data_IF_425866490227
#
_entry.id   IF_425866490227
#
_cell.length_a   1.000
_cell.length_b   1.000
_cell.length_c   1.000
_cell.angle_alpha   90.00
_cell.angle_beta   90.00
_cell.angle_gamma   90.00
#
_symmetry.space_group_name_H-M   'P 1'
#
loop_
_entity.id
_entity.type
_entity.pdbx_description
1 polymer ?
#
# COMPACT_ATOMS: atom_id res chain seq x y z
N UNK A 1 17.28 -19.45 -8.47
CA UNK A 1 16.43 -18.20 -9.34
C UNK A 1 16.05 -18.03 -10.46
N UNK A 2 14.75 -18.52 -10.78
CA UNK A 2 13.57 -18.65 -11.76
C UNK A 2 13.18 -17.29 -12.53
N UNK A 3 13.68 -17.25 -13.91
CA UNK A 3 13.02 -15.98 -14.83
C UNK A 3 11.78 -16.37 -15.83
N UNK A 4 10.70 -16.29 -15.22
CA UNK A 4 9.82 -16.83 -16.62
C UNK A 4 9.69 -14.92 -17.18
N UNK A 5 8.96 -15.14 -18.36
CA UNK A 5 9.43 -14.03 -19.37
C UNK A 5 7.57 -13.86 -19.93
N UNK A 6 6.91 -15.16 -19.54
CA UNK A 6 5.40 -15.21 -19.72
C UNK A 6 4.80 -16.44 -18.80
N UNK A 7 2.88 -16.17 -19.14
CA UNK A 7 2.47 -17.04 -17.92
C UNK A 7 2.48 -18.57 -18.15
N UNK A 8 2.85 -18.95 -19.46
CA UNK A 8 2.99 -20.56 -19.72
C UNK A 8 4.45 -21.06 -18.88
N UNK A 9 5.98 -20.08 -18.73
CA UNK A 9 6.52 -20.60 -18.30
C UNK A 9 6.25 -20.49 -17.19
N UNK A 10 5.94 -19.21 -16.44
CA UNK A 10 5.46 -19.51 -15.14
C UNK A 10 4.79 -20.25 -14.63
N UNK A 11 3.47 -21.65 -15.46
CA UNK A 11 2.56 -22.55 -15.07
C UNK A 11 3.73 -23.85 -15.59
N UNK A 12 4.94 -23.90 -16.46
CA UNK A 12 5.68 -25.00 -16.37
C UNK A 12 6.74 -25.27 -15.16
N UNK A 13 7.31 -24.09 -14.33
CA UNK A 13 7.90 -23.61 -13.47
C UNK A 13 7.27 -24.10 -12.19
N UNK A 14 6.02 -24.33 -12.14
CA UNK A 14 4.94 -24.76 -11.26
C UNK A 14 4.74 -25.83 -11.16
N UNK A 15 4.39 -26.85 -12.56
CA UNK A 15 4.39 -27.89 -12.65
C UNK A 15 5.68 -28.61 -12.18
N UNK A 16 6.88 -28.05 -12.76
CA UNK A 16 7.82 -29.06 -12.11
C UNK A 16 8.39 -28.84 -10.87
N UNK A 17 8.08 -27.65 -10.15
CA UNK A 17 7.96 -27.71 -8.80
C UNK A 17 6.88 -28.69 -8.18
N UNK A 18 6.45 -29.13 -8.54
CA UNK A 18 5.24 -30.06 -8.03
C UNK A 18 5.79 -31.29 -8.18
N UNK A 19 6.14 -31.65 -9.41
CA UNK A 19 6.70 -33.28 -9.88
C UNK A 19 8.41 -33.11 -8.40
N UNK A 20 8.67 -32.32 -8.42
CA UNK A 20 10.41 -32.40 -7.37
C UNK A 20 9.80 -31.78 -5.94
N UNK A 21 8.57 -31.54 -5.25
CA UNK A 21 8.34 -31.46 -4.50
C UNK A 21 8.92 -29.79 -3.94
N UNK A 22 9.26 -28.91 -4.72
CA UNK A 22 9.72 -27.63 -4.38
C UNK A 22 9.11 -26.57 -4.17
N UNK A 23 9.35 -25.67 -2.60
CA UNK A 23 8.61 -24.35 -2.11
C UNK A 23 9.14 -23.48 -3.18
N UNK A 24 8.17 -22.72 -4.02
CA UNK A 24 8.33 -21.62 -4.61
C UNK A 24 7.95 -20.21 -3.65
N UNK A 25 9.14 -19.16 -3.90
CA UNK A 25 8.59 -17.74 -3.34
C UNK A 25 8.88 -16.70 -4.65
N UNK A 26 7.87 -15.99 -4.69
CA UNK A 26 7.83 -15.00 -5.58
C UNK A 26 8.42 -13.83 -5.43
N UNK A 27 9.01 -13.45 -6.47
CA UNK A 27 9.73 -11.91 -6.61
C UNK A 27 9.37 -10.94 -7.57
N UNK A 28 9.23 -9.82 -7.28
CA UNK A 28 8.76 -8.98 -8.54
C UNK A 28 9.30 -7.40 -8.80
N UNK A 29 9.80 -7.00 -7.06
CA UNK A 29 10.13 -5.83 -6.63
C UNK A 29 11.74 -6.14 -7.21
N UNK A 30 12.54 -4.82 -7.35
CA UNK A 30 13.43 -4.58 -6.81
C UNK A 30 14.34 -4.79 -5.35
N UNK A 31 15.08 -4.69 -4.80
CA UNK A 31 15.50 -4.59 -3.92
C UNK A 31 15.62 -3.23 -2.74
N UNK A 32 15.36 -3.18 -1.88
CA UNK A 32 15.16 -3.92 -0.39
C UNK A 32 13.70 -4.32 -0.51
N UNK A 33 13.74 -5.77 -0.14
CA UNK A 33 12.54 -6.65 0.21
C UNK A 33 12.13 -6.45 1.71
N UNK A 34 11.33 -5.63 2.05
CA UNK A 34 10.74 -5.69 3.16
C UNK A 34 10.23 -6.53 3.71
N UNK A 35 9.02 -7.33 2.95
CA UNK A 35 8.16 -8.41 3.31
C UNK A 35 8.07 -9.54 2.68
N UNK A 36 7.02 -10.57 2.55
CA UNK A 36 7.16 -11.70 1.91
C UNK A 36 8.22 -12.50 0.43
N UNK A 37 9.06 -11.61 0.51
CA UNK A 37 9.91 -12.69 0.08
C UNK A 37 11.39 -13.50 0.81
N UNK A 38 11.08 -13.51 2.01
CA UNK A 38 12.09 -14.17 2.73
C UNK A 38 12.04 -15.48 1.95
N UNK A 39 13.04 -16.14 2.12
CA UNK A 39 13.89 -17.35 1.47
C UNK A 39 13.47 -18.31 2.81
N UNK A 40 12.46 -19.39 2.37
CA UNK A 40 12.93 -20.77 3.58
C UNK A 40 13.66 -21.55 2.92
N UNK A 41 14.41 -22.22 3.85
CA UNK A 41 14.97 -23.27 3.35
C UNK A 41 14.89 -24.72 2.61
N UNK A 42 15.38 -24.51 1.34
CA UNK A 42 15.51 -25.33 -0.08
C UNK A 42 14.20 -24.71 -0.80
N UNK A 43 13.14 -23.81 -0.40
CA UNK A 43 12.35 -22.67 -1.93
C UNK A 43 13.63 -21.98 -2.33
N UNK A 44 12.80 -22.29 -4.60
CA UNK A 44 13.14 -21.48 -5.14
C UNK A 44 12.55 -20.17 -5.52
N UNK A 45 13.24 -19.04 -5.53
CA UNK A 45 12.88 -17.67 -6.10
C UNK A 45 12.24 -18.02 -7.44
N UNK A 46 11.08 -17.69 -7.64
CA UNK A 46 10.49 -17.01 -8.78
C UNK A 46 10.41 -15.38 -8.89
N UNK A 47 11.86 -15.19 -10.10
CA UNK A 47 11.80 -13.61 -10.14
C UNK A 47 11.24 -12.90 -11.50
N UNK A 48 9.80 -12.12 -11.18
CA UNK A 48 8.87 -12.10 -12.31
C UNK A 48 10.00 -10.32 -13.28
N UNK A 49 11.36 -10.16 -13.01
CA UNK A 49 11.75 -8.80 -13.48
C UNK A 49 11.56 -8.74 -15.02
N UNK A 50 11.69 -10.24 -15.17
CA UNK A 50 11.85 -10.41 -17.17
C UNK A 50 10.28 -9.91 -17.68
N UNK A 51 9.06 -10.36 -16.82
CA UNK A 51 7.75 -10.08 -17.28
C UNK A 51 7.40 -8.77 -16.80
N UNK A 52 7.94 -7.99 -17.58
CA UNK A 52 7.91 -6.18 -17.21
C UNK A 52 6.89 -5.18 -18.71
N UNK A 53 6.59 -6.02 -19.56
CA UNK A 53 5.43 -5.42 -20.33
C UNK A 53 4.24 -4.58 -19.48
N UNK A 54 4.11 -2.99 -20.03
CA UNK A 54 2.74 -2.68 -20.09
C UNK A 54 2.29 -2.68 -20.98
N UNK A 55 0.95 -3.76 -20.62
CA UNK A 55 0.41 -4.16 -21.76
C UNK A 55 -0.79 -2.99 -22.45
N UNK A 56 -1.72 -2.66 -21.44
CA UNK A 56 -2.64 -1.51 -21.76
C UNK A 56 -2.41 -0.40 -21.11
N UNK A 57 -2.76 0.98 -21.42
CA UNK A 57 -2.61 2.06 -21.01
C UNK A 57 -4.49 2.48 -21.77
N UNK A 58 -5.72 2.96 -20.93
CA UNK A 58 -6.49 3.36 -21.56
C UNK A 58 -7.08 4.14 -20.69
N UNK A 59 -6.92 5.77 -21.62
CA UNK A 59 -7.71 6.91 -21.06
C UNK A 59 -8.92 6.82 -20.80
N UNK A 60 -9.47 6.43 -21.44
CA UNK A 60 -11.19 6.69 -21.63
C UNK A 60 -11.77 5.89 -20.46
N UNK A 61 -11.51 4.47 -20.42
CA UNK A 61 -11.90 3.48 -18.86
C UNK A 61 -10.82 3.39 -17.74
N UNK A 62 -10.45 4.53 -17.77
CA UNK A 62 -8.89 5.20 -16.82
C UNK A 62 -8.37 3.68 -16.24
N UNK A 63 -7.36 3.03 -16.67
CA UNK A 63 -6.76 1.65 -16.66
C UNK A 63 -5.39 1.67 -16.85
N UNK A 64 -4.73 0.89 -16.35
CA UNK A 64 -3.32 0.03 -17.12
C UNK A 64 -3.51 -1.33 -16.51
N UNK A 65 -2.95 -1.82 -17.40
CA UNK A 65 -2.55 -3.59 -17.27
C UNK A 65 -1.19 -3.62 -17.36
N UNK A 66 -0.73 -4.18 -16.54
CA UNK A 66 1.01 -4.73 -16.25
C UNK A 66 0.90 -5.95 -15.91
N UNK A 67 1.82 -6.19 -16.32
CA UNK A 67 2.95 -7.40 -15.58
C UNK A 67 3.79 -7.44 -14.40
N UNK A 68 3.86 -7.95 -13.50
CA UNK A 68 4.26 -7.82 -12.17
C UNK A 68 5.89 -7.75 -12.02
N UNK A 69 6.52 -7.45 -13.40
CA UNK A 69 7.82 -6.94 -13.23
C UNK A 69 7.72 -5.47 -13.70
N UNK A 70 6.66 -4.69 -13.78
CA UNK A 70 6.57 -3.35 -14.22
C UNK A 70 6.54 -2.47 -12.97
N UNK A 71 7.51 -1.82 -12.51
CA UNK A 71 7.53 -0.59 -11.49
C UNK A 71 7.61 0.36 -11.62
N UNK A 72 7.04 1.10 -10.50
CA UNK A 72 5.85 2.46 -10.15
C UNK A 72 7.43 3.32 -11.19
N UNK A 73 8.51 3.49 -11.16
CA UNK A 73 9.87 4.29 -11.90
C UNK A 73 9.43 4.26 -13.31
N UNK A 74 9.14 2.98 -13.36
CA UNK A 74 8.67 2.58 -15.66
C UNK A 74 7.12 3.58 -16.15
N UNK A 75 6.47 2.94 -15.11
CA UNK A 75 4.92 2.71 -15.23
C UNK A 75 4.24 4.49 -14.96
N UNK A 76 4.71 5.53 -13.87
CA UNK A 76 4.04 6.91 -13.64
C UNK A 76 4.26 7.86 -14.97
N UNK A 77 5.58 7.83 -15.60
CA UNK A 77 5.76 8.70 -16.85
C UNK A 77 5.04 8.42 -17.57
N UNK A 78 4.63 6.84 -18.10
CA UNK A 78 3.80 6.42 -19.03
C UNK A 78 2.20 6.99 -19.03
N UNK A 79 2.10 6.49 -17.78
CA UNK A 79 0.44 7.04 -17.39
C UNK A 79 0.53 8.51 -17.30
N UNK A 80 1.38 9.27 -16.99
CA UNK A 80 1.14 10.62 -16.74
C UNK A 80 1.17 11.12 -18.64
N UNK A 81 1.56 11.10 -19.35
CA UNK A 81 1.90 10.86 -20.83
C UNK A 81 0.43 10.75 -21.66
N UNK A 82 -0.29 9.47 -20.86
CA UNK A 82 -1.97 10.23 -21.30
C UNK A 82 -2.57 10.87 -20.45
N UNK A 83 -2.35 11.80 -19.79
CA UNK A 83 -3.27 12.50 -19.09
C UNK A 83 -3.98 11.97 -17.79
N UNK A 84 -3.42 10.90 -17.62
CA UNK A 84 -3.96 9.90 -16.26
C UNK A 84 -2.85 10.08 -15.21
N UNK A 85 -3.22 9.74 -13.49
CA UNK A 85 -2.27 9.18 -12.04
C UNK A 85 -2.32 8.14 -12.20
N UNK A 86 -1.82 7.58 -11.16
CA UNK A 86 -2.01 6.50 -10.26
C UNK A 86 -2.56 6.99 -8.97
N UNK A 87 -2.83 5.67 -8.20
CA UNK A 87 -3.19 6.20 -7.06
C UNK A 87 -2.16 5.37 -6.09
N UNK A 88 -1.03 6.18 -5.47
CA UNK A 88 0.61 5.79 -5.35
C UNK A 88 -0.32 5.58 -3.96
N UNK A 89 0.58 4.35 -3.38
CA UNK A 89 1.17 4.84 -1.54
C UNK A 89 2.00 5.70 -1.65
N UNK A 90 2.20 5.94 -0.19
CA UNK A 90 2.61 6.95 0.49
C UNK A 90 4.53 6.97 0.00
N UNK A 91 4.92 7.67 -0.64
CA UNK A 91 6.48 7.68 -0.76
C UNK A 91 6.90 6.33 -1.72
N UNK A 92 6.03 6.15 -2.84
CA UNK A 92 6.06 4.47 -3.08
C UNK A 92 7.33 4.45 -4.15
N UNK A 93 8.13 3.40 -3.91
CA UNK A 93 10.06 3.62 -4.74
C UNK A 93 9.97 3.42 -6.16
N UNK A 94 10.82 3.87 -6.72
CA UNK A 94 10.70 3.81 -8.19
C UNK A 94 10.63 2.04 -8.30
N UNK A 95 11.49 1.25 -7.57
CA UNK A 95 11.54 -0.02 -7.98
C UNK A 95 10.69 -1.25 -7.47
N UNK A 96 9.64 -0.37 -7.07
CA UNK A 96 8.33 -1.50 -6.55
C UNK A 96 7.25 -1.92 -8.02
N UNK A 97 7.05 -2.74 -7.40
CA UNK A 97 6.56 -3.48 -9.02
C UNK A 97 5.26 -2.56 -7.76
N UNK A 98 4.31 -1.99 -9.35
CA UNK A 98 3.04 -1.52 -9.31
C UNK A 98 2.23 -2.85 -8.97
N UNK A 99 1.94 -4.32 -9.50
CA UNK A 99 1.22 -4.88 -9.12
C UNK A 99 1.43 -5.96 -8.07
N UNK A 100 2.88 -5.52 -7.77
CA UNK A 100 2.68 -6.33 -5.99
C UNK A 100 2.32 -5.10 -5.15
N UNK A 101 2.77 -4.30 -5.49
CA UNK A 101 2.20 -3.37 -4.37
C UNK A 101 0.97 -3.04 -4.05
N UNK A 102 -0.13 -3.33 -4.90
CA UNK A 102 -1.78 -3.38 -5.21
C UNK A 102 -2.07 -4.53 -4.33
N UNK A 103 -1.40 -6.18 -4.72
CA UNK A 103 -1.74 -6.84 -4.62
C UNK A 103 -1.22 -7.26 -2.72
N UNK A 104 -0.68 -6.58 -2.57
CA UNK A 104 -0.07 -6.21 -0.97
C UNK A 104 -1.09 -5.58 -0.36
N UNK A 105 -1.59 -4.88 -0.73
CA UNK A 105 -2.42 -3.68 -0.14
C UNK A 105 -2.29 -2.84 0.04
N UNK A 106 -1.37 -2.22 -0.61
CA UNK A 106 -0.89 -0.84 0.43
C UNK A 106 -1.48 0.90 0.28
N UNK A 107 -1.55 0.78 1.62
CA UNK A 107 -2.53 2.11 1.29
C UNK A 107 -2.09 3.36 0.78
N UNK A 108 -2.78 3.49 -0.06
CA UNK A 108 -2.82 4.42 -0.86
C UNK A 108 -3.33 6.01 -0.75
N UNK A 109 -2.63 7.23 -1.37
CA UNK A 109 -2.90 8.43 -0.65
C UNK A 109 -4.24 9.04 -0.83
N UNK A 110 -4.93 8.14 -2.00
CA UNK A 110 -6.13 9.16 -2.69
C UNK A 110 -7.78 8.58 -2.26
N UNK A 111 -8.11 8.67 -0.63
CA UNK A 111 -9.11 7.95 -0.13
C UNK A 111 -10.43 8.08 -1.34
N UNK A 112 -10.55 9.28 -1.40
CA UNK A 112 -12.18 9.43 -1.70
C UNK A 112 -12.77 8.72 -3.21
N UNK A 113 -11.55 8.52 -4.49
CA UNK A 113 -12.26 7.26 -4.92
C UNK A 113 -12.33 6.00 -4.78
N UNK A 114 -11.81 5.61 -3.70
CA UNK A 114 -11.48 3.83 -3.23
C UNK A 114 -12.91 3.38 -2.74
N UNK A 115 -13.39 2.29 -3.41
CA UNK A 115 -14.59 1.55 -2.73
C UNK A 115 -14.37 0.65 -2.00
N UNK A 116 -13.10 -0.35 -2.28
CA UNK A 116 -12.90 -1.13 -1.11
C UNK A 116 -11.05 -1.38 -0.99
N UNK A 117 -11.05 -1.92 -0.08
CA UNK A 117 -9.28 -2.36 0.26
C UNK A 117 -8.56 -2.93 -0.96
N UNK A 118 -9.10 -3.84 -2.00
CA UNK A 118 -8.69 -4.28 -2.50
C UNK A 118 -8.24 -2.95 -3.84
N UNK A 119 -8.72 -2.08 -4.14
CA UNK A 119 -8.55 -0.79 -5.11
C UNK A 119 -6.71 -0.13 -4.60
N UNK A 120 -6.14 0.06 -5.95
CA UNK A 120 -7.09 0.24 -7.00
C UNK A 120 -7.54 -1.13 -7.95
N UNK A 121 -6.56 -2.13 -7.14
CA UNK A 121 -6.83 -3.44 -8.33
C UNK A 121 -7.73 -4.04 -8.85
N UNK A 122 -8.23 -4.36 -10.23
CA UNK A 122 -9.46 -4.30 -10.79
C UNK A 122 -9.80 -5.91 -10.89
N UNK A 123 -8.42 -6.32 -12.18
CA UNK A 123 -8.88 -7.86 -12.51
C UNK A 123 -7.32 -8.13 -12.62
N UNK A 124 -7.15 -9.17 -12.63
CA UNK A 124 -5.83 -10.52 -12.48
C UNK A 124 -5.43 -12.03 -13.27
N UNK A 125 -4.38 -11.81 -13.90
CA UNK A 125 -4.39 -13.27 -14.78
C UNK A 125 -3.82 -14.13 -13.36
N UNK A 126 -3.97 -15.70 -12.94
CA UNK A 126 -2.74 -16.14 -12.33
C UNK A 126 -2.86 -17.29 -12.72
N UNK A 127 -1.60 -17.93 -11.82
CA UNK A 127 -1.55 -19.66 -12.54
C UNK A 127 -1.29 -20.01 -10.43
N UNK A 128 -2.28 -21.19 -10.65
CA UNK A 128 -2.38 -21.45 -9.12
C UNK A 128 -1.22 -22.59 -9.01
N UNK A 129 -1.65 -23.31 -8.02
CA UNK A 129 -0.40 -24.41 -7.55
C UNK A 129 -0.73 -25.50 -8.27
N UNK A 130 -1.64 -25.93 -8.95
CA UNK A 130 -2.22 -26.55 -9.54
C UNK A 130 -1.86 -26.65 -11.06
N UNK A 131 -1.32 -25.29 -11.47
CA UNK A 131 -0.78 -25.05 -12.93
C UNK A 131 -2.02 -24.24 -13.91
N UNK A 132 -3.37 -24.63 -13.62
CA UNK A 132 -4.31 -24.00 -13.92
C UNK A 132 -4.01 -22.41 -13.93
N UNK A 133 -4.44 -22.14 -15.06
CA UNK A 133 -4.77 -20.24 -15.69
C UNK A 133 -5.63 -19.70 -15.13
N UNK A 134 -6.03 -19.14 -14.00
CA UNK A 134 -7.57 -18.08 -14.02
C UNK A 134 -7.27 -16.75 -14.58
N UNK A 135 -8.51 -16.08 -14.45
CA UNK A 135 -8.88 -15.05 -14.89
C UNK A 135 -9.80 -14.26 -14.03
N UNK A 136 -9.76 -13.22 -13.22
CA UNK A 136 -10.85 -12.75 -12.62
C UNK A 136 -11.51 -11.57 -12.80
N UNK A 137 -12.78 -11.31 -12.47
CA UNK A 137 -13.58 -10.19 -12.41
C UNK A 137 -14.60 -10.48 -13.67
N UNK A 138 -14.91 -9.99 -15.25
CA UNK A 138 -15.11 -9.59 -16.24
C UNK A 138 -13.98 -10.71 -17.47
N UNK A 139 -12.63 -10.33 -16.90
CA UNK A 139 -11.32 -10.95 -17.56
C UNK A 139 -11.94 -12.32 -17.46
N UNK A 140 -12.01 -13.59 -16.89
CA UNK A 140 -12.77 -14.92 -16.88
C UNK A 140 -13.97 -15.13 -17.93
N UNK A 141 -14.86 -13.81 -18.49
CA UNK A 141 -15.85 -13.95 -19.79
C UNK A 141 -14.79 -14.43 -20.88
N UNK A 142 -15.82 -14.91 -22.11
CA UNK A 142 -15.14 -14.90 -23.82
C UNK A 142 -14.72 -13.28 -24.01
N UNK A 143 -13.63 -13.62 -24.94
CA UNK A 143 -13.02 -12.14 -25.61
C UNK A 143 -14.21 -11.22 -25.83
N UNK A 144 -15.37 -11.94 -26.55
CA UNK A 144 -16.26 -10.98 -26.89
C UNK A 144 -17.28 -10.10 -25.66
N UNK A 145 -17.67 -10.91 -24.63
CA UNK A 145 -18.36 -10.32 -23.61
C UNK A 145 -17.58 -9.54 -22.77
N UNK A 146 -16.01 -10.08 -22.86
CA UNK A 146 -15.43 -9.52 -21.59
C UNK A 146 -15.11 -7.83 -21.08
N UNK A 147 -15.87 -7.29 -22.07
CA UNK A 147 -15.84 -5.78 -21.41
C UNK A 147 -14.61 -4.98 -21.11
N UNK A 148 -13.70 -5.03 -21.93
CA UNK A 148 -12.53 -4.97 -21.56
C UNK A 148 -11.71 -5.59 -20.69
N UNK A 149 -12.22 -6.71 -19.58
CA UNK A 149 -11.52 -7.45 -18.95
C UNK A 149 -10.69 -6.58 -17.96
N UNK A 150 -11.96 -5.47 -17.15
CA UNK A 150 -11.80 -4.26 -16.36
C UNK A 150 -12.53 -4.36 -14.97
N UNK A 151 -14.06 -5.14 -15.29
CA UNK A 151 -14.71 -5.07 -13.90
C UNK A 151 -14.08 -5.93 -13.04
N UNK A 152 -14.22 -5.43 -11.78
CA UNK A 152 -13.29 -6.36 -10.78
C UNK A 152 -14.62 -7.51 -10.35
N UNK A 153 -15.50 -7.47 -10.05
CA UNK A 153 -16.64 -8.41 -9.88
C UNK A 153 -16.98 -9.96 -10.46
N UNK A 154 -16.81 -10.80 -10.09
CA UNK A 154 -17.46 -12.49 -10.81
C UNK A 154 -16.01 -12.71 -11.18
N UNK A 155 -16.29 -14.27 -11.38
CA UNK A 155 -17.67 -14.36 -12.42
C UNK A 155 -18.48 -15.38 -11.42
N UNK A 156 -19.62 -14.75 -11.79
CA UNK A 156 -20.92 -15.37 -10.68
C UNK A 156 -20.46 -14.87 -8.87
N UNK A 157 -20.92 -15.71 -8.01
CA UNK A 157 -21.44 -15.04 -6.45
C UNK A 157 -19.72 -15.35 -5.77
N UNK A 158 -18.80 -15.83 -6.41
CA UNK A 158 -17.18 -15.88 -5.68
C UNK A 158 -16.60 -14.58 -6.46
N UNK A 159 -15.78 -13.93 -5.27
CA UNK A 159 -14.76 -12.55 -5.97
C UNK A 159 -13.27 -13.24 -5.62
N UNK A 160 -12.95 -13.84 -6.44
CA UNK A 160 -11.52 -14.60 -6.40
C UNK A 160 -10.36 -13.45 -6.60
N UNK A 161 -10.70 -12.45 -6.76
CA UNK A 161 -9.49 -11.27 -6.38
C UNK A 161 -9.33 -11.17 -5.18
N UNK A 162 -10.53 -11.20 -4.27
CA UNK A 162 -10.25 -11.47 -2.72
C UNK A 162 -9.26 -12.31 -2.45
N UNK A 163 -9.46 -13.50 -2.56
CA UNK A 163 -8.15 -14.82 -2.37
C UNK A 163 -6.96 -14.43 -2.66
N UNK A 164 -6.62 -13.40 -3.87
CA UNK A 164 -5.02 -13.58 -4.08
C UNK A 164 -4.82 -11.85 -3.93
N UNK A 165 -5.06 -11.31 -3.04
CA UNK A 165 -5.28 -9.92 -2.52
C UNK A 165 -5.06 -10.19 -0.99
N UNK A 166 -3.68 -9.98 -0.72
CA UNK A 166 -2.69 -10.61 0.52
C UNK A 166 -2.91 -11.46 1.14
N UNK A 167 -2.45 -12.16 -0.11
CA UNK A 167 -2.39 -14.03 0.14
C UNK A 167 -0.73 -14.01 -0.30
N UNK A 168 -0.41 -12.95 -0.19
CA UNK A 168 1.43 -13.21 -0.02
C UNK A 168 2.22 -14.33 -1.07
N UNK A 169 1.58 -14.35 -2.46
CA UNK A 169 1.80 -15.45 -3.60
C UNK A 169 1.46 -16.78 -2.80
N UNK A 170 1.06 -16.90 -1.62
CA UNK A 170 -0.07 -18.49 -1.53
C UNK A 170 -0.48 -19.01 -2.18
N UNK A 171 -1.58 -18.20 -2.88
CA UNK A 171 -2.61 -19.15 -3.70
C UNK A 171 -2.58 -19.30 -4.84
N UNK A 172 -1.58 -17.97 -5.37
CA UNK A 172 -1.84 -17.95 -7.27
C UNK A 172 -0.54 -17.14 -7.19
N UNK A 173 0.26 -17.04 -8.63
CA UNK A 173 1.16 -16.18 -8.87
C UNK A 173 0.65 -15.43 -10.07
N UNK A 174 0.68 -14.26 -9.23
CA UNK A 174 0.17 -13.35 -10.74
C UNK A 174 0.70 -12.62 -11.68
N UNK A 175 0.41 -13.12 -13.12
CA UNK A 175 1.09 -12.84 -14.46
C UNK A 175 0.73 -11.49 -15.11
N UNK A 176 -0.05 -10.64 -14.81
CA UNK A 176 -0.57 -9.14 -15.17
C UNK A 176 -1.95 -9.31 -14.03
N UNK A 177 -1.62 -7.49 -13.92
CA UNK A 177 -2.96 -7.09 -12.86
C UNK A 177 -2.94 -5.58 -13.82
N UNK A 178 -4.80 -5.65 -13.88
CA UNK A 178 -5.08 -4.49 -14.54
C UNK A 178 -5.44 -3.39 -12.93
N UNK A 179 -4.72 -2.05 -13.15
CA UNK A 179 -4.89 -1.52 -11.59
C UNK A 179 -5.95 -0.30 -12.30
N UNK A 180 -6.42 0.61 -11.26
CA UNK A 180 -7.09 1.81 -11.39
C UNK A 180 -6.24 2.62 -12.12
N UNK A 181 -6.78 3.84 -12.87
CA UNK A 181 -5.81 4.82 -12.86
C UNK A 181 -7.03 6.48 -12.73
N UNK A 182 -6.48 7.53 -12.52
CA UNK A 182 -7.51 8.73 -12.42
C UNK A 182 -6.99 9.60 -13.27
N UNK A 183 -7.82 10.67 -13.88
CA UNK A 183 -7.80 11.65 -14.55
C UNK A 183 -6.43 12.62 -13.70
N UNK A 184 -5.25 13.02 -14.39
CA UNK A 184 -4.50 13.70 -14.60
C UNK A 184 -4.99 15.19 -14.22
N UNK A 185 -4.76 15.77 -13.03
CA UNK A 185 -5.20 17.27 -12.74
C UNK A 185 -4.76 18.41 -13.55
N UNK A 186 -5.06 19.10 -13.45
CA UNK A 186 -4.67 20.70 -14.38
C UNK A 186 -3.85 21.63 -12.99
N UNK A 187 -4.49 21.96 -11.93
CA UNK A 187 -4.24 22.15 -10.73
C UNK A 187 -4.39 22.17 -9.15
N UNK A 188 -3.43 22.05 -8.88
CA UNK A 188 -4.11 21.58 -7.06
C UNK A 188 -3.52 22.50 -6.23
N UNK A 189 -3.40 22.60 -5.02
CA UNK A 189 -3.01 22.96 -3.83
C UNK A 189 -2.72 22.06 -2.59
N UNK A 190 -1.60 22.35 -2.09
CA UNK A 190 -1.20 21.04 -0.94
C UNK A 190 -1.74 22.53 0.51
N UNK A 191 -2.23 21.42 1.42
CA UNK A 191 -2.76 22.55 2.66
C UNK A 191 -1.26 21.32 3.82
N UNK A 192 -0.86 21.91 4.58
CA UNK A 192 -0.61 21.58 6.04
C UNK A 192 -1.11 22.11 6.88
N UNK A 193 -1.70 21.20 7.68
CA UNK A 193 -2.76 21.54 9.11
C UNK A 193 -1.63 20.72 10.30
N UNK A 194 -1.29 21.69 10.87
CA UNK A 194 -0.75 21.06 12.22
C UNK A 194 -1.23 21.37 14.08
N UNK A 195 -1.06 19.91 14.31
CA UNK A 195 -1.93 19.97 15.61
C UNK A 195 -1.05 19.31 16.63
N UNK A 196 -0.67 19.39 18.09
CA UNK A 196 -0.07 18.73 18.95
C UNK A 196 -0.53 17.75 19.96
N UNK A 197 -2.09 17.31 18.84
CA UNK A 197 -2.66 15.92 19.17
C UNK A 197 -3.20 15.22 18.08
N UNK A 198 -2.58 13.87 17.13
CA UNK A 198 -2.99 12.76 16.12
C UNK A 198 -4.06 12.84 16.22
N UNK A 199 -5.20 12.97 17.50
CA UNK A 199 -6.91 12.30 17.74
C UNK A 199 -7.49 13.75 16.82
N UNK A 200 -7.40 14.52 17.26
CA UNK A 200 -7.43 15.89 16.41
C UNK A 200 -7.50 15.48 15.11
N UNK A 201 -6.37 15.35 14.23
CA UNK A 201 -6.00 15.43 12.94
C UNK A 201 -7.26 14.25 11.77
N UNK A 202 -7.15 13.31 13.01
CA UNK A 202 -8.03 11.82 12.42
C UNK A 202 -9.20 12.12 12.76
N UNK A 203 -9.97 12.87 13.50
CA UNK A 203 -11.65 13.75 13.37
C UNK A 203 -11.39 14.57 12.19
N UNK A 204 -10.26 15.28 12.18
CA UNK A 204 -11.32 16.27 10.70
C UNK A 204 -10.56 15.63 10.02
N UNK A 205 -9.63 14.58 9.08
CA UNK A 205 -9.31 13.48 7.97
C UNK A 205 -11.26 12.78 7.76
N UNK A 206 -11.27 12.16 8.77
CA UNK A 206 -12.51 11.52 8.72
C UNK A 206 -13.88 12.74 8.54
N UNK A 207 -13.77 13.89 8.83
CA UNK A 207 -14.64 14.96 8.04
C UNK A 207 -14.79 14.62 6.82
N UNK A 208 -13.42 15.65 6.78
CA UNK A 208 -12.92 15.27 4.63
C UNK A 208 -13.38 14.60 4.06
N UNK A 209 -12.75 13.26 4.71
CA UNK A 209 -12.90 12.24 3.26
C UNK A 209 -14.27 11.69 3.22
N UNK A 210 -15.51 11.65 4.48
CA UNK A 210 -16.86 11.62 4.11
C UNK A 210 -17.35 12.84 3.31
N UNK A 211 -17.08 13.84 3.45
CA UNK A 211 -17.69 14.80 2.58
C UNK A 211 -16.45 14.69 0.68
N UNK A 212 -15.99 13.73 0.84
CA UNK A 212 -14.99 13.65 -0.34
C UNK A 212 -14.04 14.47 -0.67
N UNK A 213 -13.67 15.86 0.02
CA UNK A 213 -13.00 16.98 -0.21
C UNK A 213 -11.58 16.22 -0.80
N UNK A 214 -10.70 15.57 -0.14
CA UNK A 214 -9.43 15.02 -0.25
C UNK A 214 -9.25 14.32 -1.79
N UNK A 215 -8.27 14.74 -2.48
CA UNK A 215 -7.79 13.84 -3.68
C UNK A 215 -6.55 13.32 -2.66
N UNK A 216 -5.78 13.70 -2.23
CA UNK A 216 -4.58 13.09 -1.52
C UNK A 216 -4.76 13.92 0.33
N UNK A 217 -4.58 12.45 0.98
CA UNK A 217 -4.37 12.78 2.58
C UNK A 217 -4.18 11.87 3.32
N UNK A 218 -2.94 12.49 3.98
CA UNK A 218 -2.00 11.33 4.98
C UNK A 218 -1.44 12.89 6.27
N UNK A 219 -1.73 11.86 7.34
CA UNK A 219 -1.52 12.61 8.44
C UNK A 219 0.40 11.87 8.93
N UNK A 220 0.74 12.44 9.23
CA UNK A 220 2.35 12.03 9.65
C UNK A 220 2.30 12.70 10.93
N UNK A 221 3.23 11.72 12.13
CA UNK A 221 3.63 12.32 13.24
C UNK A 221 5.52 13.20 12.98
N UNK A 222 5.61 13.77 13.96
CA UNK A 222 7.26 14.66 13.63
C UNK A 222 8.02 13.61 13.13
N UNK A 223 8.27 12.44 13.66
CA UNK A 223 9.06 11.98 13.19
C UNK A 223 8.76 11.08 11.80
N UNK A 224 8.35 10.87 11.72
CA UNK A 224 7.72 10.29 9.93
C UNK A 224 8.01 11.43 9.40
N UNK A 225 7.45 12.63 9.33
CA UNK A 225 7.55 13.77 8.85
C UNK A 225 8.84 14.06 8.04
N UNK A 226 10.18 14.26 9.29
CA UNK A 226 11.13 14.63 9.22
C UNK A 226 11.86 13.66 8.31
N UNK A 227 11.59 12.00 8.37
CA UNK A 227 12.61 11.01 7.87
C UNK A 227 12.43 11.23 6.42
N UNK A 228 10.84 11.25 6.13
CA UNK A 228 10.40 11.28 4.62
C UNK A 228 10.65 12.80 3.76
N UNK A 229 10.40 13.47 4.02
CA UNK A 229 10.86 14.38 3.51
C UNK A 229 12.48 15.22 3.80
N UNK A 230 13.19 15.16 4.83
CA UNK A 230 14.43 15.50 4.76
C UNK A 230 15.54 14.68 3.57
N UNK A 231 16.36 15.90 3.08
CA UNK A 231 17.47 15.10 1.99
C UNK A 231 18.60 14.99 2.74
N UNK A 232 18.81 15.39 3.91
CA UNK A 232 19.94 15.40 4.89
C UNK A 232 19.73 15.49 6.48
N UNK A 233 20.84 15.17 7.33
CA UNK A 233 20.74 15.41 8.33
C UNK A 233 20.22 16.88 9.33
N UNK A 234 20.66 18.00 8.30
CA UNK A 234 19.96 19.16 8.78
C UNK A 234 19.09 19.49 8.47
N UNK A 235 18.38 19.18 7.30
CA UNK A 235 17.03 19.11 7.25
C UNK A 235 16.35 18.72 8.05
N UNK A 236 16.59 17.45 8.29
CA UNK A 236 16.22 16.37 8.95
C UNK A 236 15.71 16.92 10.46
N UNK A 237 16.53 17.59 11.10
CA UNK A 237 16.72 18.52 11.98
C UNK A 237 15.80 19.76 12.37
N UNK A 238 15.77 20.34 10.77
CA UNK A 238 14.83 21.25 11.20
C UNK A 238 13.73 21.29 10.89
N UNK A 239 13.02 20.28 10.38
CA UNK A 239 11.55 19.49 10.08
C UNK A 239 11.25 19.16 11.21
N UNK A 240 12.39 18.58 12.47
CA UNK A 240 11.65 17.90 13.45
C UNK A 240 11.06 19.35 14.90
N UNK A 241 11.06 20.58 14.14
CA UNK A 241 11.10 21.40 15.05
C UNK A 241 9.43 22.11 14.41
N UNK A 242 8.77 21.10 13.61
CA UNK A 242 7.96 21.69 13.52
C UNK A 242 6.30 20.78 15.20
N UNK A 243 5.49 20.93 14.45
CA UNK A 243 4.66 20.48 15.80
C UNK A 243 4.53 19.04 15.75
N UNK A 244 4.04 18.44 16.86
CA UNK A 244 4.09 16.75 16.68
C UNK A 244 3.59 16.36 15.65
N UNK A 245 2.46 16.94 15.09
CA UNK A 245 1.38 15.90 14.46
C UNK A 245 1.56 17.15 13.05
N UNK A 246 1.16 16.44 11.90
CA UNK A 246 0.73 17.11 10.57
C UNK A 246 0.09 16.63 9.81
N UNK A 247 -0.82 16.76 9.35
CA UNK A 247 -1.54 16.31 8.30
C UNK A 247 -1.56 17.09 6.59
N UNK A 248 -1.24 16.44 6.02
CA UNK A 248 -0.78 16.83 4.94
C UNK A 248 -2.29 16.78 3.78
N UNK A 249 -2.86 17.74 2.99
CA UNK A 249 -4.30 17.74 2.21
C UNK A 249 -3.89 18.33 0.69
N UNK A 250 -3.93 17.18 -0.12
CA UNK A 250 -4.27 18.21 -1.66
C UNK A 250 -5.20 17.87 -1.97
N UNK A 251 -5.92 18.96 -2.49
CA UNK A 251 -6.93 19.23 -3.31
C UNK A 251 -6.92 19.61 -4.87
N UNK A 252 -7.30 19.01 -5.94
CA UNK A 252 -6.86 19.46 -6.98
C UNK A 252 -8.33 19.94 -8.32
N UNK A 253 -7.77 20.77 -9.15
CA UNK A 253 -8.89 20.76 -9.81
C UNK A 253 -8.77 20.44 -11.18
N UNK A 254 -9.75 19.90 -12.05
CA UNK A 254 -9.62 18.64 -13.30
C UNK A 254 -10.57 19.30 -14.25
N UNK A 255 -9.75 19.28 -15.67
CA UNK A 255 -10.73 19.42 -17.02
C UNK A 255 -11.37 20.47 -17.53
N UNK A 256 -12.90 20.93 -16.86
CA UNK A 256 -13.79 22.16 -16.90
C UNK A 256 -13.60 23.12 -15.61
N UNK A 257 -13.45 23.99 -15.54
CA UNK A 257 -12.77 25.15 -14.44
C UNK A 257 -11.96 24.90 -13.49
N UNK A 258 -11.45 24.21 -14.01
CA UNK A 258 -10.01 23.65 -12.48
C UNK A 258 -9.69 24.24 -11.78
N UNK A 259 -9.32 25.95 -11.93
CA UNK A 259 -9.31 26.73 -10.95
C UNK A 259 -10.21 27.37 -10.04
N UNK A 260 -11.91 27.19 -10.56
CA UNK A 260 -13.08 27.74 -9.70
C UNK A 260 -13.19 26.42 -8.64
N UNK A 261 -13.10 25.48 -9.36
CA UNK A 261 -13.33 24.00 -8.37
C UNK A 261 -12.62 23.77 -7.35
N UNK A 262 -11.05 24.08 -8.02
CA UNK A 262 -10.02 24.04 -6.95
C UNK A 262 -10.02 25.15 -5.64
N UNK A 263 -11.00 26.38 -6.09
CA UNK A 263 -10.92 27.28 -5.26
C UNK A 263 -12.46 27.12 -4.39
N UNK A 264 -13.28 26.50 -4.59
CA UNK A 264 -14.45 25.91 -3.78
C UNK A 264 -13.45 24.91 -3.07
N UNK A 265 -12.65 23.70 -3.37
CA UNK A 265 -12.42 23.08 -2.25
C UNK A 265 -11.40 23.30 -1.54
N UNK A 266 -10.81 24.31 -1.64
CA UNK A 266 -9.75 25.08 -1.04
C UNK A 266 -10.75 25.59 0.47
N UNK A 267 -11.84 26.44 0.05
CA UNK A 267 -12.49 27.08 0.60
C UNK A 267 -13.27 26.09 2.08
N UNK A 268 -13.92 24.50 1.45
CA UNK A 268 -14.23 23.40 2.21
C UNK A 268 -13.11 23.10 3.28
N UNK A 269 -11.76 22.73 2.84
CA UNK A 269 -10.75 22.49 3.52
C UNK A 269 -10.30 23.56 5.07
N UNK A 270 -10.43 25.33 4.72
CA UNK A 270 -10.48 26.09 5.53
C UNK A 270 -11.57 25.94 6.50
N UNK A 271 -12.75 25.95 5.65
CA UNK A 271 -14.36 25.72 6.51
C UNK A 271 -14.16 24.73 7.36
N UNK A 272 -13.45 23.68 6.97
CA UNK A 272 -13.35 22.61 8.44
C UNK A 272 -12.38 22.75 8.82
N UNK A 273 -11.04 22.76 8.75
CA UNK A 273 -10.56 23.66 9.76
C UNK A 273 -10.78 24.07 10.64
N UNK A 274 -11.03 25.51 10.75
CA UNK A 274 -11.59 26.04 11.36
C UNK A 274 -12.73 25.95 12.22
N UNK A 275 -13.51 25.12 11.88
CA UNK A 275 -14.78 24.31 12.68
C UNK A 275 -14.04 22.90 13.53
N UNK A 276 -12.71 22.88 13.10
CA UNK A 276 -11.94 21.88 14.08
C UNK A 276 -10.96 22.46 14.81
N UNK A 277 -10.91 23.72 15.29
CA UNK A 277 -10.48 24.93 15.85
C UNK A 277 -8.45 24.35 15.24
N UNK A 278 -8.72 24.50 14.03
CA UNK A 278 -7.26 23.83 13.12
C UNK A 278 -7.52 25.46 12.13
N UNK A 279 -6.07 25.15 11.65
CA UNK A 279 -5.51 25.94 10.40
C UNK A 279 -4.81 25.47 9.46
N UNK A 280 -5.59 25.45 8.32
CA UNK A 280 -4.63 25.27 6.90
C UNK A 280 -4.24 26.19 6.12
N UNK A 281 -2.96 25.87 6.18
CA UNK A 281 -1.78 26.46 5.51
C UNK A 281 -1.49 26.12 4.29
N UNK A 282 -1.08 26.78 3.02
CA UNK A 282 -0.59 26.62 2.02
C UNK A 282 1.19 26.13 2.43
N UNK A 283 1.83 27.16 3.15
CA UNK A 283 3.01 27.34 3.11
C UNK A 283 3.52 26.54 4.81
N UNK A 284 4.26 25.49 4.86
CA UNK A 284 4.94 25.70 6.31
C UNK A 284 6.17 25.94 6.44
N UNK A 285 6.65 27.34 5.53
CA UNK A 285 7.73 27.90 6.22
C UNK A 285 9.10 27.22 6.79
N UNK A 286 9.59 26.35 6.71
CA UNK A 286 10.72 25.00 7.58
C UNK A 286 11.94 25.15 6.71
N UNK A 287 11.41 24.97 5.61
CA UNK A 287 12.88 24.88 4.62
C UNK A 287 12.19 25.84 2.83
N UNK A 288 13.08 26.20 2.70
CA UNK A 288 12.69 26.66 1.15
C UNK A 288 12.30 25.93 0.19
N UNK A 289 11.02 25.72 -0.51
CA UNK A 289 10.84 24.59 -1.85
C UNK A 289 10.31 23.52 -1.58
N UNK A 290 10.32 23.55 0.40
CA UNK A 290 9.84 22.41 0.64
C UNK A 290 8.93 21.80 -0.13
N UNK A 291 7.79 22.70 -0.09
CA UNK A 291 6.02 22.46 -0.44
C UNK A 291 5.80 21.76 -1.83
N UNK A 292 6.32 22.65 -2.46
CA UNK A 292 7.05 22.18 -4.16
C UNK A 292 7.37 20.59 -3.99
N UNK A 293 8.62 20.50 -3.38
CA UNK A 293 9.16 19.00 -3.31
C UNK A 293 8.34 18.02 -2.36
N UNK A 294 7.32 18.12 -1.65
CA UNK A 294 6.34 17.40 -1.03
C UNK A 294 5.41 16.83 -2.20
N UNK A 295 4.86 17.84 -2.67
CA UNK A 295 3.65 17.78 -3.82
C UNK A 295 3.87 16.77 -4.87
N UNK A 296 5.41 17.45 -5.50
CA UNK A 296 6.22 16.82 -6.07
C UNK A 296 5.85 14.61 -6.02
N UNK A 297 6.68 14.39 -4.46
CA UNK A 297 6.60 13.09 -3.98
C UNK A 297 5.52 12.78 -3.46
N UNK A 298 4.28 13.35 -3.24
CA UNK A 298 2.97 12.47 -3.38
C UNK A 298 2.33 12.53 -4.74
N UNK A 299 3.17 12.50 -5.81
CA UNK A 299 2.43 12.75 -7.41
C UNK A 299 3.36 11.53 -8.04
N UNK A 300 4.43 11.59 -7.21
CA UNK A 300 5.76 10.28 -8.34
C UNK A 300 5.54 9.54 -7.30
N UNK A 301 7.42 8.39 -7.77
CA UNK A 301 7.24 7.87 -7.33
C UNK A 301 8.85 8.32 -6.10
N UNK A 302 9.10 7.78 -5.37
CA UNK A 302 10.61 7.98 -4.88
C UNK A 302 11.82 7.40 -5.39
N UNK A 303 12.68 8.25 -5.73
CA UNK A 303 13.90 7.92 -6.46
C UNK A 303 14.77 8.15 -5.94
N UNK A 304 14.72 8.05 -5.01
CA UNK A 304 16.23 7.98 -3.69
C UNK A 304 16.52 6.59 -3.63
N UNK A 305 18.14 6.31 -3.50
CA UNK A 305 19.00 5.48 -3.59
C UNK A 305 18.19 4.29 -2.37
N UNK A 306 18.11 5.48 -1.07
CA UNK A 306 18.17 4.35 -0.26
C UNK A 306 16.56 4.95 0.20
N UNK A 307 15.79 4.27 0.51
CA UNK A 307 14.40 4.12 1.31
C UNK A 307 14.22 5.16 2.47
N UNK A 308 13.43 6.18 2.42
CA UNK A 308 13.47 6.56 4.30
C UNK A 308 13.85 6.06 4.63
N UNK A 309 12.80 4.88 5.02
CA UNK A 309 12.44 3.97 5.98
C UNK A 309 13.99 3.14 6.70
N UNK A 310 15.20 3.26 5.81
CA UNK A 310 15.90 2.21 6.31
C UNK A 310 17.20 3.43 6.42
N UNK A 311 16.83 4.42 6.75
CA UNK A 311 17.65 5.90 6.83
C UNK A 311 18.65 5.82 7.96
N UNK A 312 18.50 4.95 9.03
CA UNK A 312 19.14 4.34 9.92
C UNK A 312 20.10 2.86 10.00
N UNK A 313 19.93 2.64 8.81
CA UNK A 313 19.94 0.92 8.69
C UNK A 313 19.34 0.10 8.58
N UNK A 314 18.48 -0.15 9.86
CA UNK A 314 17.24 -1.15 9.71
C UNK A 314 16.10 -0.62 10.40
N UNK A 315 14.68 -1.15 9.98
CA UNK A 315 13.50 -0.86 10.33
C UNK A 315 12.54 -1.88 10.47
N UNK A 316 11.82 -1.84 11.67
CA UNK A 316 10.58 -2.57 11.98
C UNK A 316 9.32 -2.01 11.74
N UNK A 317 8.70 -2.37 10.87
CA UNK A 317 6.65 -1.85 10.90
C UNK A 317 5.88 -2.82 11.43
N UNK A 318 5.02 -2.20 12.20
CA UNK A 318 3.44 -2.72 11.97
C UNK A 318 2.56 -1.92 11.40
N UNK A 319 1.94 -2.67 10.73
CA UNK A 319 0.58 -2.14 9.49
C UNK A 319 -0.44 -2.79 10.75
N UNK A 320 -1.36 -1.58 10.45
CA UNK A 320 -3.03 -1.97 10.84
C UNK A 320 -3.78 -1.18 10.39
N UNK A 321 -5.36 -1.50 10.90
CA UNK A 321 -6.49 -1.27 10.25
C UNK A 321 -7.13 -0.42 11.45
N UNK A 322 -7.51 0.60 11.39
CA UNK A 322 -8.26 1.37 12.80
C UNK A 322 -9.86 1.40 12.50
N UNK A 323 -10.62 1.50 12.95
CA UNK A 323 -11.94 2.67 12.80
C UNK A 323 -11.69 3.27 13.40
N UNK A 324 -12.94 4.70 12.56
CA UNK A 324 -12.17 6.28 12.95
C UNK A 324 -12.47 6.53 14.80
N UNK A 325 -12.87 5.65 15.55
CA UNK A 325 -13.50 5.51 16.77
C UNK A 325 -12.54 5.10 17.39
N UNK A 326 -11.53 4.62 17.52
CA UNK A 326 -10.61 3.87 17.90
C UNK A 326 -9.40 4.24 17.86
N UNK A 327 -9.08 5.20 16.41
CA UNK A 327 -7.68 5.45 16.16
C UNK A 327 -6.91 6.63 16.94
N UNK A 328 -7.51 7.37 17.46
CA UNK A 328 -6.96 7.39 18.63
C UNK A 328 -6.54 7.68 19.81
N UNK A 329 -7.43 6.53 20.50
CA UNK A 329 -6.58 5.91 21.50
C UNK A 329 -5.66 4.56 20.89
N UNK A 330 -5.42 4.33 19.76
CA UNK A 330 -4.58 3.64 19.26
C UNK A 330 -2.83 3.85 19.21
N UNK A 331 -3.43 5.83 18.94
CA UNK A 331 -1.69 6.22 18.62
C UNK A 331 -1.69 6.87 19.56
N UNK A 332 -2.28 6.38 20.94
CA UNK A 332 -1.43 7.30 22.51
C UNK A 332 -0.90 5.72 23.19
N UNK A 333 -1.48 4.65 22.73
CA UNK A 333 -0.97 3.04 23.13
C UNK A 333 0.37 3.05 22.04
N UNK A 334 0.31 3.18 20.83
CA UNK A 334 1.45 3.14 20.23
C UNK A 334 2.87 4.55 21.06
N UNK A 335 2.77 5.34 20.80
CA UNK A 335 3.52 6.67 21.58
C UNK A 335 4.02 6.05 22.89
N UNK A 336 3.00 5.61 23.65
CA UNK A 336 3.16 5.35 25.20
C UNK A 336 4.18 3.97 24.76
N UNK A 337 4.11 2.87 23.88
CA UNK A 337 4.88 1.91 23.89
C UNK A 337 5.70 1.62 23.39
N UNK A 338 5.80 2.70 22.55
CA UNK A 338 7.25 2.94 21.27
C UNK A 338 7.32 4.95 21.05
N UNK A 339 7.91 5.63 22.15
CA UNK A 339 8.23 6.68 21.91
C UNK A 339 8.88 7.89 20.80
N UNK A 340 9.24 6.77 20.38
CA UNK A 340 10.84 6.77 19.43
C UNK A 340 10.12 6.33 17.72
N UNK A 341 9.14 5.53 17.68
CA UNK A 341 8.62 5.36 16.34
C UNK A 341 8.31 6.63 16.01
N UNK A 342 8.30 6.26 14.62
CA UNK A 342 7.37 7.26 13.72
C UNK A 342 6.06 6.71 13.56
N UNK A 343 4.92 7.48 13.13
CA UNK A 343 3.82 7.13 13.08
C UNK A 343 3.00 7.58 11.65
N UNK A 344 2.71 7.23 10.66
CA UNK A 344 1.62 7.39 9.89
C UNK A 344 0.08 7.30 9.47
N UNK A 345 -0.79 8.31 9.55
CA UNK A 345 -2.10 7.77 9.60
C UNK A 345 -2.56 7.89 8.33
N UNK A 346 -3.55 7.01 7.26
CA UNK A 346 -3.51 7.15 6.41
C UNK A 346 -5.51 6.93 6.03
N UNK A 347 -5.98 7.85 5.60
CA UNK A 347 -7.62 7.52 5.76
C UNK A 347 -7.77 6.39 4.36
N UNK A 348 -8.67 5.20 4.57
CA UNK A 348 -9.10 4.13 3.17
C UNK A 348 -10.30 4.05 3.14
N UNK A 349 -10.66 3.92 2.15
CA UNK A 349 -12.15 3.39 1.84
C UNK A 349 -13.32 4.28 1.95
N UNK A 350 -12.79 6.15 1.80
CA UNK A 350 -13.35 7.37 2.11
C UNK A 350 -13.57 7.41 3.65
N UNK A 351 -12.59 7.10 4.30
CA UNK A 351 -12.53 7.57 5.48
C UNK A 351 -13.25 6.31 6.86
N UNK A 352 -13.98 5.59 6.02
CA UNK A 352 -14.46 4.31 6.80
C UNK A 352 -13.32 3.69 7.82
N UNK A 353 -12.25 3.87 7.39
CA UNK A 353 -11.30 3.42 7.96
C UNK A 353 -9.98 4.06 7.96
N UNK A 354 -8.76 3.52 9.09
CA UNK A 354 -7.68 4.40 9.05
C UNK A 354 -6.39 3.28 9.00
N UNK A 355 -5.53 3.38 7.90
CA UNK A 355 -4.10 2.59 8.40
C UNK A 355 -3.13 3.32 8.77
N UNK A 356 -3.19 2.54 10.18
CA UNK A 356 -1.56 3.16 10.78
C UNK A 356 -0.78 2.02 10.70
N UNK A 357 0.40 2.79 10.38
CA UNK A 357 2.03 2.80 10.19
C UNK A 357 2.75 2.92 11.40
N UNK A 358 3.29 1.90 12.17
CA UNK A 358 4.30 2.15 12.90
C UNK A 358 6.24 1.90 12.77
N UNK A 359 6.80 2.81 12.47
CA UNK A 359 7.91 2.60 11.73
C UNK A 359 8.92 2.63 13.11
N UNK A 360 9.86 1.46 13.13
CA UNK A 360 10.93 1.53 14.66
C UNK A 360 12.03 1.21 13.49
N UNK A 361 12.92 2.72 13.30
CA UNK A 361 14.51 2.46 12.68
C UNK A 361 15.12 2.38 13.86
N UNK A 362 16.43 1.35 13.25
CA UNK A 362 17.16 1.36 14.25
C UNK A 362 18.57 0.87 13.27
N UNK A 363 19.81 1.23 14.12
CA UNK A 363 21.26 0.49 13.87
C UNK A 363 21.00 -0.58 13.58
N UNK A 364 21.61 -1.40 12.12
CA UNK A 364 21.22 -2.82 12.08
C UNK A 364 22.88 -3.34 13.07
N UNK A 365 22.66 -3.51 14.31
CA UNK A 365 23.32 -4.45 14.87
C UNK A 365 23.00 -5.97 15.37
N UNK A 366 23.99 -6.78 15.55
CA UNK A 366 23.36 -8.08 15.69
C UNK A 366 22.50 -8.00 17.16
N UNK A 367 21.33 -8.90 16.85
CA UNK A 367 20.45 -9.07 17.57
C UNK A 367 19.62 -7.64 18.06
N UNK A 368 19.83 -6.44 17.59
CA UNK A 368 18.55 -5.71 17.64
C UNK A 368 17.51 -5.53 16.90
N UNK A 369 17.42 -6.62 16.30
CA UNK A 369 16.23 -7.12 14.87
C UNK A 369 15.55 -7.81 15.65
N UNK A 370 16.03 -8.43 16.12
CA UNK A 370 15.09 -9.44 17.41
C UNK A 370 14.31 -8.78 18.13
N UNK A 371 14.87 -8.31 18.79
CA UNK A 371 14.65 -7.29 20.30
C UNK A 371 13.63 -6.15 19.66
N UNK A 372 13.57 -6.00 18.52
CA UNK A 372 12.83 -4.43 18.06
C UNK A 372 11.35 -5.85 17.60
N UNK A 373 11.55 -6.87 17.27
CA UNK A 373 10.38 -7.67 16.62
C UNK A 373 9.46 -8.37 18.11
N UNK A 374 10.77 -8.59 19.33
CA UNK A 374 9.80 -9.03 20.56
C UNK A 374 9.36 -7.90 20.93
N UNK A 375 9.36 -6.36 20.80
CA UNK A 375 8.70 -5.51 21.31
C UNK A 375 7.66 -4.77 20.62
N UNK A 376 7.67 -4.97 19.23
CA UNK A 376 6.51 -4.60 18.90
C UNK A 376 5.38 -5.84 18.53
N UNK A 377 5.67 -6.62 18.51
CA UNK A 377 4.87 -8.40 18.92
C UNK A 377 4.21 -8.19 20.30
N UNK A 378 4.56 -7.56 21.67
CA UNK A 378 4.14 -7.32 22.37
C UNK A 378 2.89 -6.21 22.88
N UNK A 379 3.42 -5.17 21.89
CA UNK A 379 2.76 -4.03 21.83
C UNK A 379 1.64 -4.54 20.81
N UNK A 380 1.84 -5.25 19.82
CA UNK A 380 0.94 -5.49 18.97
C UNK A 380 -0.43 -6.38 19.45
N UNK A 381 0.25 -7.18 20.16
CA UNK A 381 -1.22 -7.45 21.59
C UNK A 381 -1.98 -6.55 21.97
N UNK A 382 -1.32 -5.98 22.79
CA UNK A 382 -2.35 -4.51 23.21
C UNK A 382 -2.70 -3.96 22.58
N UNK A 383 -2.65 -3.79 20.63
CA UNK A 383 -3.37 -2.82 19.82
C UNK A 383 -4.24 -3.42 19.46
N UNK A 384 -3.83 -4.92 19.40
CA UNK A 384 -5.55 -5.89 19.16
C UNK A 384 -6.33 -5.99 20.12
N UNK A 385 -6.07 -5.77 21.29
CA UNK A 385 -7.06 -6.35 22.31
C UNK A 385 -8.06 -4.77 22.45
N UNK A 386 -7.11 -3.62 21.95
CA UNK A 386 -7.85 -2.28 21.61
C UNK A 386 -8.68 -2.05 20.22
N UNK A 387 -8.50 -3.11 19.60
CA UNK A 387 -9.37 -3.06 18.53
C UNK A 387 -8.59 -2.88 17.37
N UNK A 388 -7.15 -2.75 16.65
CA UNK A 388 -6.42 -2.73 15.94
C UNK A 388 -6.93 -4.40 15.35
N UNK A 389 -6.64 -4.19 13.82
CA UNK A 389 -6.64 -5.03 12.65
C UNK A 389 -5.41 -5.28 12.11
N UNK A 390 -5.06 -6.41 11.85
CA UNK A 390 -4.07 -6.52 11.29
C UNK A 390 -4.26 -7.35 9.91
N UNK A 391 -4.18 -7.00 9.36
CA UNK A 391 -4.93 -7.48 7.62
C UNK A 391 -4.29 -7.72 6.93
N UNK A 392 -2.41 -7.37 7.31
CA UNK A 392 -1.04 -7.68 6.66
C UNK A 392 -0.36 -8.26 7.21
N UNK A 393 -0.55 -9.70 7.99
CA UNK A 393 -0.12 -9.96 9.23
C UNK A 393 1.42 -10.77 8.23
N UNK A 394 2.38 -9.94 8.93
CA UNK A 394 3.83 -10.34 8.53
C UNK A 394 4.33 -11.13 9.47
N UNK A 395 5.16 -12.63 9.46
CA UNK A 395 5.72 -12.91 10.54
C UNK A 395 4.75 -13.28 11.74
N UNK A 396 5.28 -12.89 13.01
CA UNK A 396 4.72 -13.31 14.34
C UNK A 396 3.78 -12.86 14.31
N UNK A 397 3.19 -11.79 13.43
CA UNK A 397 1.63 -11.48 13.18
C UNK A 397 0.78 -11.77 12.82
N UNK A 398 0.98 -13.14 12.41
CA UNK A 398 0.22 -14.25 12.11
C UNK A 398 -0.92 -14.85 13.23
N UNK A 399 -0.16 -15.04 14.27
CA UNK A 399 -0.32 -15.29 15.59
C UNK A 399 -1.65 -15.28 16.27
N UNK A 400 -1.74 -13.43 16.00
CA UNK A 400 -2.49 -13.17 16.43
C UNK A 400 -3.57 -12.59 15.50
N UNK A 401 -3.45 -12.93 14.17
CA UNK A 401 -4.92 -13.34 13.45
C UNK A 401 -5.11 -14.49 12.49
N UNK A 402 -4.26 -15.30 13.16
CA UNK A 402 -5.07 -16.42 12.97
C UNK A 402 -4.99 -17.76 14.02
N UNK A 403 -5.85 -17.11 14.92
CA UNK A 403 -6.04 -17.40 16.19
C UNK A 403 -7.11 -18.14 16.42
N UNK A 404 -8.40 -18.49 15.45
CA UNK A 404 -9.85 -18.87 15.38
C UNK A 404 -9.34 -20.07 14.71
N UNK A 405 -9.82 -21.74 15.39
CA UNK A 405 -9.29 -22.94 14.46
C UNK A 405 -10.09 -23.13 13.37
N UNK A 406 -11.35 -22.96 13.56
CA UNK A 406 -11.98 -23.12 12.46
C UNK A 406 -11.95 -22.28 11.00
N UNK A 407 -11.94 -20.90 11.35
CA UNK A 407 -11.04 -20.07 10.28
C UNK A 407 -9.84 -20.51 9.47
N UNK A 408 -9.14 -21.04 10.60
CA UNK A 408 -7.55 -21.34 10.11
C UNK A 408 -8.17 -22.71 8.98
N UNK A 409 -8.88 -23.97 9.47
CA UNK A 409 -8.87 -24.89 8.97
C UNK A 409 -9.56 -24.45 7.52
N UNK A 410 -10.87 -23.91 7.69
CA UNK A 410 -11.21 -23.20 6.56
C UNK A 410 -10.58 -22.74 5.43
N UNK A 411 -9.82 -22.18 5.51
CA UNK A 411 -8.30 -21.32 5.02
C UNK A 411 -7.52 -22.09 4.30
N UNK A 412 -7.13 -23.16 5.08
CA UNK A 412 -6.14 -24.76 4.66
C UNK A 412 -7.03 -25.32 3.50
N UNK A 413 -8.22 -25.44 3.87
CA UNK A 413 -8.96 -26.26 3.10
C UNK A 413 -9.27 -25.82 1.48
N UNK A 414 -9.47 -24.19 1.50
CA UNK A 414 -9.62 -23.31 0.64
C UNK A 414 -7.98 -23.00 0.12
N UNK A 415 -6.99 -23.06 0.23
CA UNK A 415 -5.63 -23.57 -0.28
C UNK A 415 -5.27 -24.40 -0.89
N UNK A 416 -5.83 -25.63 0.04
CA UNK A 416 -5.45 -27.48 -0.86
C UNK A 416 -6.20 -27.40 -1.91
N UNK A 417 -6.91 -26.61 -2.48
CA UNK A 417 -8.22 -26.39 -3.63
C UNK A 417 -7.49 -25.55 -4.81
N UNK A 418 -6.52 -24.78 -4.78
CA UNK A 418 -5.55 -24.04 -5.81
C UNK A 418 -3.81 -24.78 -5.53
N UNK A 419 -3.52 -24.82 -4.61
CA UNK A 419 -2.33 -25.44 -4.24
C UNK A 419 -2.51 -26.85 -3.36
N UNK A 420 -2.60 -27.67 -3.73
CA UNK A 420 -2.86 -29.16 -3.43
C UNK A 420 -1.42 -29.68 -2.16
N UNK A 421 -0.54 -29.32 -3.03
CA UNK A 421 1.19 -29.77 -2.86
C UNK A 421 2.12 -28.86 -2.02
N UNK A 422 1.24 -27.29 -1.47
CA UNK A 422 1.61 -26.65 -0.85
C UNK A 422 3.07 -26.26 -1.19
N UNK A 423 3.18 -26.02 -2.42
CA UNK A 423 4.65 -25.87 -2.64
C UNK A 423 4.65 -23.97 -3.07
N UNK A 424 3.48 -23.47 -3.09
CA UNK A 424 3.40 -21.71 -3.23
C UNK A 424 3.71 -21.03 -1.97
N UNK A 425 4.80 -20.71 -1.81
CA UNK A 425 5.27 -19.81 -0.91
C UNK A 425 4.98 -19.95 0.47
N UNK A 426 5.25 -21.23 0.84
CA UNK A 426 5.05 -22.20 2.21
C UNK A 426 5.84 -21.45 3.28
N UNK A 427 4.97 -21.42 4.44
CA UNK A 427 5.59 -20.97 5.80
C UNK A 427 5.16 -19.54 6.01
N UNK A 428 3.73 -18.86 5.09
CA UNK A 428 3.31 -17.65 4.88
C UNK A 428 2.41 -17.97 5.38
N UNK A 429 1.61 -16.65 6.49
CA UNK A 429 0.29 -17.20 6.98
C UNK A 429 0.07 -18.13 7.86
N UNK A 430 -1.07 -18.23 7.60
CA UNK A 430 -1.06 -19.89 8.40
C UNK A 430 -0.99 -20.97 7.39
N UNK A 431 -0.43 -21.38 6.47
CA UNK A 431 -0.18 -22.57 5.67
C UNK A 431 1.44 -23.02 5.30
#
# INVERSE_FOLDING_TARGET
MLFPENTEQVREIILSARENETGLVPLSSAPPHFHGASLNDGAETVCFSKMNRIIRIDRRSRYVRVEPGVTFGELIPKVKEQGLRLNLPFLARAGKSAAASSLEREAVLIPKYQYDYPDPLLTVETVFGTGDVFLTGSAGGSEESAADKVLPWGPGSIDYLRFLSAAQGTIGFVTWATLKAEILPSVSSLFFIFAENGGQLTGLANTLCRKRIPDECIILDRENFAAAFADNAEEETALRKTAPWVMLVRVCGFDRYPEERLAIYEGYVKEECEKAGLSAVTGCGLLPGLEQRIEEMLTDCDRRPDSWKLRYGAEKELLMLAPPSKTAGLLEILKDGMPQAGLTVQPQVQGRAFRIECNVRFEDLPGESEKRENELFELAKRLADAGAYFDRPYGRLTELVYNEPLSVDAMRRVKKIFDPDGILNPGKLCF
#
